data_IF_811950195911
#
_entry.id   IF_811950195911
#
_cell.length_a   1.000
_cell.length_b   1.000
_cell.length_c   1.000
_cell.angle_alpha   90.00
_cell.angle_beta   90.00
_cell.angle_gamma   90.00
#
_symmetry.space_group_name_H-M   'P 1'
#
loop_
_entity.id
_entity.type
_entity.pdbx_description
1 polymer ?
#
# COMPACT_ATOMS: atom_id res chain seq x y z
N UNK A 1 2.14 11.26 14.47
CA UNK A 1 2.03 11.67 13.33
C UNK A 1 0.53 11.20 12.74
N UNK A 2 -0.05 12.13 12.01
CA UNK A 2 -1.53 12.04 11.99
C UNK A 2 -2.02 10.77 11.57
N UNK A 3 -3.08 10.15 12.46
CA UNK A 3 -3.82 9.60 12.40
C UNK A 3 -4.52 8.36 11.06
N UNK A 4 -4.97 10.20 10.04
CA UNK A 4 -5.43 10.01 8.89
C UNK A 4 -4.78 9.46 8.02
N UNK A 5 -3.16 9.24 8.26
CA UNK A 5 -2.04 8.54 7.24
C UNK A 5 -2.26 6.94 7.29
N UNK A 6 -2.21 6.50 8.92
CA UNK A 6 -2.55 5.09 8.96
C UNK A 6 -4.05 4.94 8.46
N UNK A 7 -5.03 5.56 8.51
CA UNK A 7 -6.71 5.26 7.94
C UNK A 7 -6.19 4.94 6.75
N UNK A 8 -5.20 6.15 5.61
CA UNK A 8 -5.61 5.62 4.49
C UNK A 8 -4.75 5.03 4.07
N UNK A 9 -3.62 4.31 4.75
CA UNK A 9 -3.23 3.02 4.53
C UNK A 9 -3.97 1.66 5.00
N UNK A 10 -4.90 1.93 5.62
CA UNK A 10 -5.59 0.44 6.12
C UNK A 10 -6.21 0.81 4.93
N UNK A 11 -7.19 1.47 4.44
CA UNK A 11 -7.95 1.42 3.16
C UNK A 11 -7.72 1.13 1.92
N UNK A 12 -6.05 1.66 1.93
CA UNK A 12 -5.54 1.20 0.70
C UNK A 12 -5.29 -0.16 0.42
N UNK A 13 -5.08 -1.07 1.79
CA UNK A 13 -4.70 -2.43 1.60
C UNK A 13 -5.95 -3.06 1.95
N UNK A 14 -7.03 -2.66 2.26
CA UNK A 14 -8.45 -2.92 2.07
C UNK A 14 -8.99 -3.37 0.54
N UNK A 15 -8.62 -2.01 -0.11
CA UNK A 15 -9.09 -1.77 -1.42
C UNK A 15 -8.18 -3.27 -2.15
N UNK A 16 -6.67 -2.80 -2.18
CA UNK A 16 -6.08 -4.11 -2.63
C UNK A 16 -6.34 -5.40 -2.74
N UNK A 17 -7.04 -5.62 -1.11
CA UNK A 17 -7.44 -7.24 -0.83
C UNK A 17 -8.91 -7.76 -2.23
N UNK A 18 -9.62 -6.43 -2.02
CA UNK A 18 -10.95 -6.77 -2.89
C UNK A 18 -10.61 -6.58 -4.67
N UNK A 19 -9.52 -5.71 -4.67
CA UNK A 19 -9.44 -5.85 -6.42
C UNK A 19 -8.29 -7.60 -6.54
N UNK A 20 -7.72 -7.84 -5.47
CA UNK A 20 -7.15 -8.92 -5.36
C UNK A 20 -8.10 -10.40 -5.88
N UNK A 21 -9.70 -10.54 -4.87
CA UNK A 21 -10.45 -11.53 -5.12
C UNK A 21 -10.69 -11.37 -6.52
N UNK A 22 -11.50 -9.46 -6.60
CA UNK A 22 -12.08 -9.66 -8.04
C UNK A 22 -11.08 -10.17 -9.28
N UNK A 23 -9.99 -9.88 -9.42
CA UNK A 23 -8.89 -10.41 -10.11
C UNK A 23 -9.13 -11.89 -10.40
N UNK A 24 -9.06 -12.43 -9.22
CA UNK A 24 -8.73 -13.84 -9.04
C UNK A 24 -9.93 -14.71 -9.51
N UNK A 25 -11.07 -14.09 -9.06
CA UNK A 25 -12.32 -15.00 -9.93
C UNK A 25 -12.49 -14.81 -11.07
N UNK A 26 -12.36 -13.21 -11.54
CA UNK A 26 -12.40 -12.95 -13.36
C UNK A 26 -11.15 -14.06 -13.72
N UNK A 27 -9.69 -14.48 -13.18
CA UNK A 27 -8.91 -15.24 -13.79
C UNK A 27 -9.77 -16.63 -13.77
N UNK A 28 -10.58 -17.17 -13.14
CA UNK A 28 -11.21 -18.55 -12.51
C UNK A 28 -12.40 -19.21 -13.41
N UNK A 29 -12.80 -17.82 -13.88
CA UNK A 29 -13.83 -17.41 -15.17
C UNK A 29 -13.24 -17.71 -16.32
N UNK A 30 -12.34 -16.93 -16.62
CA UNK A 30 -11.51 -16.87 -17.70
C UNK A 30 -11.14 -18.37 -18.43
N UNK A 31 -10.85 -19.19 -17.19
CA UNK A 31 -10.27 -20.61 -17.43
C UNK A 31 -11.36 -21.44 -18.01
N UNK A 32 -12.41 -21.31 -17.74
CA UNK A 32 -14.08 -21.92 -18.40
C UNK A 32 -14.80 -21.72 -19.53
N UNK A 33 -14.23 -20.32 -20.13
CA UNK A 33 -14.60 -19.97 -21.03
C UNK A 33 -14.45 -20.32 -22.37
N UNK A 34 -15.02 -19.75 -23.60
CA UNK A 34 -15.06 -19.74 -25.21
C UNK A 34 -14.15 -18.87 -25.29
N UNK A 35 -13.68 -18.81 -26.64
CA UNK A 35 -13.19 -17.44 -26.99
C UNK A 35 -12.69 -16.07 -27.27
N UNK A 36 -14.32 -15.81 -27.27
CA UNK A 36 -15.14 -15.11 -27.93
C UNK A 36 -15.21 -13.92 -26.50
N UNK A 37 -15.88 -14.39 -25.47
CA UNK A 37 -15.89 -14.35 -24.00
C UNK A 37 -14.32 -14.11 -23.17
N UNK A 38 -13.78 -15.05 -23.61
CA UNK A 38 -12.23 -15.03 -22.89
C UNK A 38 -11.73 -13.65 -23.10
N UNK A 39 -11.29 -12.76 -24.17
CA UNK A 39 -10.95 -12.02 -24.53
C UNK A 39 -11.54 -10.75 -23.49
N UNK A 40 -12.74 -10.69 -23.67
CA UNK A 40 -13.51 -9.66 -22.16
C UNK A 40 -12.85 -9.77 -20.84
N UNK A 41 -12.95 -11.29 -20.80
CA UNK A 41 -12.59 -11.40 -19.44
C UNK A 41 -11.21 -11.00 -19.41
N UNK A 42 -10.37 -11.39 -19.87
CA UNK A 42 -8.57 -11.03 -19.82
C UNK A 42 -8.43 -9.28 -20.06
N UNK A 43 -9.24 -9.17 -20.66
CA UNK A 43 -9.22 -7.49 -20.08
C UNK A 43 -9.47 -6.60 -19.17
N UNK A 44 -10.58 -7.32 -18.51
CA UNK A 44 -10.69 -7.34 -17.14
C UNK A 44 -9.46 -7.28 -16.10
N UNK A 45 -8.97 -8.51 -16.11
CA UNK A 45 -8.17 -9.20 -15.52
C UNK A 45 -7.05 -8.50 -15.24
N UNK A 46 -6.72 -7.78 -16.72
CA UNK A 46 -5.33 -7.08 -17.06
C UNK A 46 -5.61 -5.28 -16.26
N UNK A 47 -6.83 -5.23 -16.20
CA UNK A 47 -7.49 -4.06 -15.94
C UNK A 47 -7.15 -4.06 -13.99
N UNK A 48 -7.52 -4.97 -13.25
CA UNK A 48 -7.53 -5.30 -12.04
C UNK A 48 -5.96 -5.47 -11.55
N UNK A 49 -5.41 -6.30 -12.87
CA UNK A 49 -3.86 -6.05 -12.13
C UNK A 49 -3.13 -4.44 -12.07
N UNK A 50 -3.27 -3.70 -13.61
CA UNK A 50 -3.01 -2.83 -13.22
C UNK A 50 -3.33 -1.60 -12.04
N UNK A 51 -4.82 -1.57 -11.14
CA UNK A 51 -5.22 -0.94 -10.40
C UNK A 51 -4.32 -1.66 -9.13
N UNK A 52 -4.33 -3.07 -9.06
CA UNK A 52 -3.44 -3.44 -7.74
C UNK A 52 -2.30 -2.96 -7.79
N UNK A 53 -1.79 -2.59 -8.72
CA UNK A 53 0.09 -2.33 -8.93
C UNK A 53 -0.30 -1.42 -8.51
N UNK A 54 -1.20 0.14 -9.31
CA UNK A 54 -1.00 1.14 -8.67
C UNK A 54 -1.91 1.44 -7.41
N UNK A 55 -2.33 0.77 -6.63
CA UNK A 55 -2.92 0.68 -5.16
C UNK A 55 -1.71 0.20 -4.21
N UNK A 56 -0.82 -0.95 -4.75
CA UNK A 56 0.27 -1.43 -4.04
C UNK A 56 1.56 -0.29 -4.05
N UNK A 57 1.53 0.00 -5.28
CA UNK A 57 2.39 1.86 -5.65
C UNK A 57 2.26 2.57 -4.26
N UNK A 58 1.17 3.18 -4.48
CA UNK A 58 0.50 4.21 -3.24
C UNK A 58 0.84 3.66 -1.86
N UNK A 59 0.74 2.14 -1.39
CA UNK A 59 0.86 1.84 -0.29
C UNK A 59 2.34 2.02 0.14
N UNK A 60 3.29 1.43 -0.70
CA UNK A 60 4.74 1.50 -0.48
C UNK A 60 4.99 3.27 -0.66
N UNK A 61 4.57 4.07 -0.98
CA UNK A 61 4.82 5.55 -0.82
C UNK A 61 4.31 6.03 0.44
N UNK A 62 3.07 5.67 1.41
CA UNK A 62 3.19 5.90 2.76
C UNK A 62 3.64 5.18 3.40
N UNK A 63 3.94 3.45 3.23
CA UNK A 63 4.61 3.42 3.99
C UNK A 63 6.02 3.98 4.30
N UNK A 64 6.69 4.31 2.92
CA UNK A 64 8.55 4.87 3.46
C UNK A 64 8.02 6.48 3.72
N UNK A 65 6.76 7.34 3.87
CA UNK A 65 6.49 8.32 4.30
C UNK A 65 6.73 8.17 6.05
N UNK A 66 5.92 7.12 6.76
CA UNK A 66 5.77 6.41 7.59
C UNK A 66 6.81 6.34 8.54
N UNK A 67 7.79 5.26 7.48
CA UNK A 67 9.32 5.41 8.01
C UNK A 67 10.14 6.32 8.04
N UNK A 68 9.84 7.37 7.66
CA UNK A 68 10.52 8.71 7.31
C UNK A 68 10.62 9.56 8.57
N UNK A 69 9.24 9.34 9.11
CA UNK A 69 8.75 10.24 9.53
C UNK A 69 9.14 9.73 10.86
N UNK A 70 8.96 8.42 11.56
CA UNK A 70 9.80 7.59 12.65
C UNK A 70 11.22 8.01 12.83
N UNK A 71 12.01 7.74 11.67
CA UNK A 71 13.39 8.31 11.53
C UNK A 71 13.67 9.43 12.01
N UNK A 72 13.27 10.41 11.58
CA UNK A 72 13.51 12.18 11.87
C UNK A 72 12.96 11.99 13.51
N UNK A 73 11.85 11.27 14.12
CA UNK A 73 11.53 11.43 15.39
C UNK A 73 12.24 10.97 16.42
N UNK A 74 13.33 9.73 15.89
CA UNK A 74 14.31 9.03 16.78
C UNK A 74 15.46 9.84 16.36
N UNK A 75 15.94 10.54 15.71
CA UNK A 75 17.07 11.25 15.60
C UNK A 75 17.05 12.57 16.40
N UNK A 76 16.12 13.39 16.29
CA UNK A 76 15.41 13.87 17.54
C UNK A 76 15.36 13.97 18.86
N UNK A 77 14.89 12.97 19.24
CA UNK A 77 14.80 12.01 20.25
C UNK A 77 16.30 12.28 20.73
N UNK A 78 17.33 11.50 19.92
CA UNK A 78 18.75 11.02 20.40
C UNK A 78 19.60 12.79 20.54
N UNK A 79 19.28 13.31 19.67
CA UNK A 79 19.98 14.97 20.10
C UNK A 79 19.57 15.16 21.02
N UNK A 80 18.01 15.87 21.36
CA UNK A 80 17.54 15.89 22.94
C UNK A 80 18.26 15.40 24.04
N UNK A 81 18.25 13.89 24.02
CA UNK A 81 19.24 13.15 24.57
C UNK A 81 20.63 13.55 25.27
N UNK A 82 21.41 13.79 24.00
CA UNK A 82 22.48 14.63 24.03
C UNK A 82 22.42 15.49 24.57
N UNK A 83 21.96 16.78 24.28
CA UNK A 83 21.65 18.41 24.83
C UNK A 83 21.48 18.18 26.38
N UNK A 84 20.74 17.37 26.94
CA UNK A 84 20.43 17.05 28.25
C UNK A 84 21.62 16.39 29.34
N UNK A 85 22.35 15.75 28.36
CA UNK A 85 23.62 14.85 28.80
C UNK A 85 24.48 16.36 29.09
N UNK A 86 24.49 17.20 28.09
CA UNK A 86 25.76 18.13 28.27
C UNK A 86 25.43 19.09 29.43
N UNK A 87 24.12 19.48 29.77
CA UNK A 87 23.73 20.04 30.78
C UNK A 87 23.64 19.45 32.22
N UNK A 88 23.77 18.68 32.15
CA UNK A 88 23.75 17.78 33.85
C UNK A 88 25.14 17.68 33.96
N UNK A 89 26.18 18.47 33.83
CA UNK A 89 27.23 18.61 35.13
C UNK A 89 27.51 19.22 35.61
#
# INVERSE_FOLDING_TARGET
>A
MDWIVWEMLEKLKADKDILTRMRDEAKAICLDMTSVDMLYWKGLVAGYNTQIRWTQDNIDKLESMIEEEQRDNEAYDDDIRLLRGMTHE
#
